data_IF_426882785364
#
_entry.id   IF_426882785364
#
_cell.length_a   1.000
_cell.length_b   1.000
_cell.length_c   1.000
_cell.angle_alpha   90.00
_cell.angle_beta   90.00
_cell.angle_gamma   90.00
#
_symmetry.space_group_name_H-M   'P 1'
#
loop_
_entity.id
_entity.type
_entity.pdbx_description
1 polymer ?
#
# COMPACT_ATOMS: atom_id res chain seq x y z
N UNK A 1 -3.99 2.75 25.37
CA UNK A 1 -4.11 2.97 24.22
C UNK A 1 -4.48 4.63 23.84
N UNK A 2 -5.14 5.51 25.08
CA UNK A 2 -4.98 6.56 24.90
C UNK A 2 -4.11 7.51 24.91
N UNK A 3 -2.47 7.09 24.94
CA UNK A 3 -1.15 7.56 24.67
C UNK A 3 -0.93 7.63 23.55
N UNK A 4 -1.07 6.68 22.67
CA UNK A 4 -0.44 6.30 21.06
C UNK A 4 -1.04 7.10 20.11
N UNK A 5 -0.64 8.31 19.68
CA UNK A 5 -1.18 8.78 18.23
C UNK A 5 -1.85 8.16 17.20
N UNK A 6 -2.67 8.34 16.64
CA UNK A 6 -3.62 8.00 15.60
C UNK A 6 -2.40 8.96 14.38
N UNK A 7 -2.40 7.69 13.22
CA UNK A 7 -1.11 8.04 12.51
C UNK A 7 -1.89 8.21 11.22
N UNK A 8 -1.15 9.00 10.03
CA UNK A 8 -1.89 8.97 8.53
C UNK A 8 -1.00 9.73 7.54
N UNK A 9 0.31 9.08 6.37
CA UNK A 9 0.62 10.06 5.49
C UNK A 9 0.07 10.93 4.57
N UNK A 10 0.21 12.26 4.18
CA UNK A 10 0.23 12.22 3.15
C UNK A 10 1.12 12.03 1.78
N UNK A 11 0.02 11.65 0.74
CA UNK A 11 0.25 11.10 -0.08
C UNK A 11 -0.11 11.51 -2.12
N UNK A 12 0.52 10.96 -2.39
CA UNK A 12 -0.17 11.08 -4.15
C UNK A 12 -0.18 9.43 -4.37
N UNK A 13 -1.07 9.56 -4.84
CA UNK A 13 -0.80 8.09 -6.14
C UNK A 13 -0.75 7.99 -6.79
N UNK A 14 -0.31 6.95 -7.77
CA UNK A 14 0.92 7.24 -9.14
C UNK A 14 0.45 5.57 -9.66
N UNK A 15 -0.84 5.48 -10.17
CA UNK A 15 -0.80 3.87 -11.11
C UNK A 15 -0.35 3.96 -12.18
N UNK A 16 1.13 3.33 -12.20
CA UNK A 16 2.24 3.55 -13.58
C UNK A 16 1.49 2.82 -13.92
N UNK A 17 0.91 1.51 -14.08
CA UNK A 17 -0.23 1.12 -15.16
C UNK A 17 -1.25 0.16 -14.05
N UNK A 18 -2.46 0.08 -14.99
CA UNK A 18 -3.46 -0.81 -14.76
C UNK A 18 -3.67 -2.00 -15.38
N UNK A 19 -3.05 -2.24 -15.94
CA UNK A 19 -2.64 -3.47 -16.66
C UNK A 19 -2.12 -4.24 -15.76
N UNK A 20 -2.60 -5.95 -15.67
CA UNK A 20 -1.73 -6.86 -14.73
C UNK A 20 -1.91 -8.18 -15.22
N UNK A 21 -1.23 -9.26 -15.01
CA UNK A 21 -1.03 -10.52 -15.29
C UNK A 21 -2.42 -11.24 -14.55
N UNK A 22 -2.54 -10.92 -13.10
CA UNK A 22 -3.79 -11.53 -12.33
C UNK A 22 -4.66 -11.10 -12.83
N UNK A 23 -6.22 -11.59 -12.27
CA UNK A 23 -7.56 -11.62 -13.17
C UNK A 23 -8.18 -11.46 -11.47
N UNK A 24 -7.72 -11.14 -10.27
CA UNK A 24 -8.39 -10.76 -9.24
C UNK A 24 -9.63 -10.46 -9.59
N UNK A 25 -11.32 -11.37 -8.85
CA UNK A 25 -12.17 -11.76 -9.44
C UNK A 25 -12.48 -10.20 -8.49
N UNK A 26 -12.13 -9.57 -6.90
CA UNK A 26 -12.55 -8.27 -6.61
C UNK A 26 -11.85 -6.79 -6.50
N UNK A 27 -10.87 -7.31 -7.88
CA UNK A 27 -9.90 -5.74 -8.69
C UNK A 27 -11.05 -4.99 -9.07
N UNK A 28 -11.35 -3.81 -8.63
CA UNK A 28 -11.72 -2.47 -9.46
C UNK A 28 -11.04 -1.97 -10.46
N UNK A 29 -9.26 -2.35 -10.58
CA UNK A 29 -8.15 -1.06 -10.66
C UNK A 29 -7.82 -1.72 -12.37
N UNK A 30 -7.80 -3.28 -12.32
CA UNK A 30 -7.02 -4.04 -13.29
C UNK A 30 -8.16 -3.83 -14.49
N UNK A 31 -7.03 -3.83 -15.77
CA UNK A 31 -8.07 -3.48 -16.74
C UNK A 31 -7.54 -4.30 -17.80
N UNK A 32 -7.97 -6.02 -18.84
CA UNK A 32 -7.57 -6.06 -19.96
C UNK A 32 -6.54 -5.52 -20.92
N UNK A 33 -5.41 -5.69 -21.42
CA UNK A 33 -4.62 -4.74 -21.70
C UNK A 33 -5.01 -3.89 -23.14
N UNK A 34 -6.30 -4.38 -23.70
CA UNK A 34 -7.02 -4.59 -25.43
C UNK A 34 -7.68 -3.24 -24.36
N UNK A 35 -8.32 -3.27 -23.22
CA UNK A 35 -9.43 -2.24 -22.83
C UNK A 35 -8.88 -0.96 -23.38
N UNK A 36 -10.11 0.05 -23.70
CA UNK A 36 -9.77 1.52 -24.42
C UNK A 36 -9.56 2.21 -22.77
N UNK A 37 -10.03 1.78 -21.20
CA UNK A 37 -9.12 2.63 -20.55
C UNK A 37 -8.00 1.71 -19.65
N UNK A 38 -7.29 1.00 -20.51
CA UNK A 38 -5.82 0.35 -20.24
C UNK A 38 -5.17 1.50 -20.51
N UNK A 39 -4.07 1.48 -19.65
CA UNK A 39 -2.80 2.67 -19.84
C UNK A 39 -1.43 2.17 -18.91
N UNK A 40 -0.29 3.27 -19.76
CA UNK A 40 0.98 3.14 -19.12
C UNK A 40 1.46 4.40 -18.96
N UNK A 41 1.11 4.67 -17.85
CA UNK A 41 1.78 6.02 -17.75
C UNK A 41 3.09 6.76 -17.99
N UNK A 42 2.82 7.93 -18.79
CA UNK A 42 4.42 8.81 -19.21
C UNK A 42 4.80 9.50 -17.78
N UNK A 43 6.49 9.41 -18.18
CA UNK A 43 7.21 10.29 -17.37
C UNK A 43 6.12 12.08 -17.48
N UNK A 44 5.40 12.64 -18.23
CA UNK A 44 5.31 13.86 -18.49
C UNK A 44 3.54 13.80 -18.11
N UNK A 45 2.81 12.81 -17.50
CA UNK A 45 1.85 12.72 -17.00
C UNK A 45 1.73 12.52 -15.63
N UNK A 46 3.16 12.10 -15.29
CA UNK A 46 3.40 11.77 -13.78
C UNK A 46 4.41 13.29 -13.13
N UNK A 47 4.59 13.88 -13.84
CA UNK A 47 5.51 14.98 -13.25
C UNK A 47 4.46 16.01 -12.65
N UNK A 48 3.51 16.26 -13.39
CA UNK A 48 2.56 17.66 -12.90
C UNK A 48 1.59 16.92 -11.74
N UNK A 49 1.49 15.44 -11.29
CA UNK A 49 1.09 14.94 -9.96
C UNK A 49 1.79 14.96 -9.18
N UNK A 50 3.55 14.99 -9.27
CA UNK A 50 4.38 15.07 -8.48
C UNK A 50 4.22 16.73 -8.10
N UNK A 51 4.41 17.87 -9.53
CA UNK A 51 4.52 18.78 -8.56
C UNK A 51 3.02 19.90 -7.49
N UNK A 52 2.14 19.14 -8.11
CA UNK A 52 0.80 18.94 -7.55
C UNK A 52 0.79 18.41 -5.85
N UNK A 53 1.44 17.35 -5.99
CA UNK A 53 1.79 16.66 -4.71
C UNK A 53 2.56 17.25 -3.78
N UNK A 54 3.72 17.46 -4.08
CA UNK A 54 5.11 18.33 -3.62
C UNK A 54 4.01 19.84 -3.21
N UNK A 55 3.31 20.69 -4.25
CA UNK A 55 2.59 21.87 -3.70
C UNK A 55 1.63 21.46 -3.18
N UNK A 56 0.81 20.80 -2.41
CA UNK A 56 0.08 20.33 -1.07
C UNK A 56 0.77 19.95 0.27
N UNK A 57 2.09 19.28 0.15
CA UNK A 57 2.72 19.28 1.27
C UNK A 57 2.99 17.39 1.51
N UNK A 58 2.66 16.89 0.23
CA UNK A 58 2.69 15.08 0.32
C UNK A 58 4.03 15.00 0.60
N UNK A 59 4.61 13.98 1.45
CA UNK A 59 5.90 13.47 1.51
C UNK A 59 5.68 11.88 1.07
N UNK A 60 4.89 10.84 0.56
CA UNK A 60 4.96 9.66 -0.09
C UNK A 60 4.04 9.69 -1.57
N UNK A 61 4.95 8.98 -2.25
CA UNK A 61 4.53 8.48 -3.66
C UNK A 61 4.36 7.49 -3.78
N UNK A 62 2.94 7.12 -3.84
CA UNK A 62 2.30 5.57 -3.66
C UNK A 62 2.54 4.93 -5.06
N UNK A 63 3.89 4.29 -5.52
CA UNK A 63 3.68 3.46 -6.68
C UNK A 63 3.17 2.08 -7.04
N UNK A 64 1.34 2.04 -7.61
CA UNK A 64 1.12 1.30 -7.76
C UNK A 64 0.76 0.54 -9.38
N UNK A 65 1.03 -0.39 -9.34
CA UNK A 65 0.51 -1.20 -11.20
C UNK A 65 0.80 -2.38 -10.33
N UNK A 66 -0.24 -3.03 -11.89
CA UNK A 66 -0.48 -4.58 -12.20
C UNK A 66 0.83 -5.06 -12.24
N UNK A 67 0.64 -6.60 -12.02
CA UNK A 67 1.71 -6.90 -11.65
C UNK A 67 2.11 -7.68 -12.57
N UNK A 68 3.45 -7.75 -13.33
CA UNK A 68 4.38 -8.08 -14.52
C UNK A 68 3.42 -8.42 -15.68
N UNK A 69 2.88 -7.00 -16.06
CA UNK A 69 1.89 -6.49 -17.10
C UNK A 69 2.62 -7.26 -18.13
N UNK A 70 4.15 -7.02 -18.44
CA UNK A 70 5.02 -7.84 -20.00
C UNK A 70 4.61 -9.37 -20.18
N UNK A 71 3.98 -9.64 -19.07
CA UNK A 71 3.44 -11.29 -19.45
C UNK A 71 2.55 -11.60 -19.94
N UNK A 72 1.74 -10.56 -20.25
CA UNK A 72 0.55 -10.27 -21.34
C UNK A 72 1.22 -9.92 -22.69
N UNK A 73 1.43 -10.76 -23.47
CA UNK A 73 1.17 -10.47 -25.04
C UNK A 73 0.72 -9.53 -25.32
N UNK A 74 -0.75 -8.91 -25.08
CA UNK A 74 -1.51 -7.89 -25.37
C UNK A 74 -0.87 -6.91 -24.84
N UNK A 75 -0.45 -6.63 -23.43
CA UNK A 75 0.56 -5.10 -22.82
C UNK A 75 2.13 -5.02 -23.68
N UNK A 76 2.95 -6.11 -24.07
CA UNK A 76 3.67 -5.80 -25.29
C UNK A 76 3.02 -5.12 -26.61
N UNK A 77 2.36 -5.96 -27.15
CA UNK A 77 1.62 -5.12 -28.64
C UNK A 77 1.21 -3.82 -28.17
N UNK A 78 0.59 -3.43 -27.18
CA UNK A 78 -0.14 -1.95 -26.87
C UNK A 78 0.77 -1.01 -26.59
N UNK A 79 1.78 -1.33 -25.34
CA UNK A 79 2.48 -0.58 -24.79
C UNK A 79 3.75 -0.97 -24.97
N UNK A 80 4.42 -1.90 -25.34
CA UNK A 80 5.54 -2.06 -25.46
C UNK A 80 6.73 -1.15 -26.28
N UNK A 81 6.15 -0.14 -27.61
CA UNK A 81 6.88 0.62 -28.33
C UNK A 81 7.16 2.02 -27.00
N UNK A 82 6.26 2.29 -26.46
CA UNK A 82 6.01 3.38 -25.25
C UNK A 82 7.02 3.06 -24.61
N UNK A 83 6.78 1.94 -23.50
CA UNK A 83 7.74 1.46 -22.62
C UNK A 83 9.70 1.10 -23.12
N UNK A 84 9.97 0.60 -24.34
CA UNK A 84 11.18 0.98 -25.30
C UNK A 84 11.34 2.12 -25.77
N UNK A 85 10.52 3.02 -25.83
CA UNK A 85 10.96 4.60 -26.21
C UNK A 85 11.33 5.27 -25.15
N UNK A 86 11.08 5.00 -23.72
CA UNK A 86 11.03 5.51 -22.62
C UNK A 86 12.60 4.67 -22.21
N UNK A 87 13.17 4.11 -22.51
CA UNK A 87 14.31 3.17 -22.62
C UNK A 87 14.48 1.52 -21.80
N UNK A 88 13.45 1.70 -21.39
CA UNK A 88 12.73 0.09 -20.21
C UNK A 88 12.33 -1.65 -21.13
N UNK A 89 12.94 -2.06 -20.62
CA UNK A 89 11.88 -3.37 -20.58
C UNK A 89 10.78 -3.87 -20.10
N UNK A 90 11.11 -3.50 -19.07
CA UNK A 90 10.07 -4.07 -17.86
C UNK A 90 9.10 -3.11 -17.21
N UNK A 91 8.35 -2.78 -16.50
CA UNK A 91 7.49 -1.69 -15.94
C UNK A 91 8.12 -1.57 -14.78
N UNK A 92 8.76 -2.84 -14.01
CA UNK A 92 9.32 -2.69 -13.03
C UNK A 92 11.08 -1.75 -12.97
N UNK A 93 11.25 -2.22 -13.98
CA UNK A 93 12.73 -1.32 -14.70
C UNK A 93 11.98 0.21 -14.93
N UNK A 94 10.86 0.77 -15.34
CA UNK A 94 10.44 2.03 -15.66
C UNK A 94 10.25 2.44 -14.28
N UNK A 95 9.37 1.92 -13.24
CA UNK A 95 9.30 2.48 -11.96
C UNK A 95 10.40 2.52 -11.23
N UNK A 96 11.21 1.77 -11.25
CA UNK A 96 12.53 2.05 -10.41
C UNK A 96 12.97 4.18 -10.93
N UNK A 97 13.13 3.76 -12.44
CA UNK A 97 13.54 4.98 -12.61
C UNK A 97 12.43 6.42 -11.94
N UNK A 98 11.24 6.05 -12.50
CA UNK A 98 10.34 7.12 -11.41
C UNK A 98 10.14 7.21 -10.49
N UNK A 99 10.90 6.03 -9.51
CA UNK A 99 11.12 6.08 -7.91
C UNK A 99 12.83 7.31 -7.77
N UNK A 100 13.58 7.25 -8.55
CA UNK A 100 14.59 7.70 -8.72
C UNK A 100 14.06 9.30 -9.24
N UNK A 101 13.53 9.69 -10.06
CA UNK A 101 13.07 10.91 -10.40
C UNK A 101 12.06 11.51 -9.48
N UNK A 102 11.31 10.99 -8.74
CA UNK A 102 10.25 11.66 -7.64
C UNK A 102 11.35 12.18 -6.17
N UNK A 103 12.60 11.41 -5.83
CA UNK A 103 13.21 12.17 -5.01
C UNK A 103 13.22 14.03 -5.35
N UNK A 104 13.37 13.58 -6.69
CA UNK A 104 14.27 15.78 -6.85
C UNK A 104 12.92 15.78 -6.58
N UNK A 105 11.81 15.53 -6.53
CA UNK A 105 10.30 16.30 -6.22
C UNK A 105 9.71 16.53 -4.61
N UNK A 106 10.95 15.88 -3.91
CA UNK A 106 10.76 16.21 -2.54
C UNK A 106 10.14 15.03 -1.76
N UNK A 107 9.33 14.07 -2.55
CA UNK A 107 8.59 12.88 -2.29
C UNK A 107 9.59 11.90 -1.79
N UNK A 108 9.24 10.43 -0.64
CA UNK A 108 9.33 9.15 -0.53
C UNK A 108 9.12 8.22 -1.62
N UNK A 109 9.47 7.54 -2.51
CA UNK A 109 9.08 6.68 -3.17
C UNK A 109 8.40 4.96 -2.52
N UNK A 110 6.97 4.98 -2.32
CA UNK A 110 6.53 3.36 -2.06
C UNK A 110 6.08 2.69 -3.06
N UNK A 111 6.51 1.73 -3.38
CA UNK A 111 6.05 0.52 -4.17
C UNK A 111 5.49 -0.18 -3.59
N UNK A 112 4.52 -0.65 -4.64
CA UNK A 112 3.42 -1.61 -4.21
C UNK A 112 2.95 -2.21 -5.87
N UNK A 113 4.00 -3.31 -6.02
CA UNK A 113 4.04 -3.81 -7.09
C UNK A 113 3.39 -5.00 -8.01
N UNK A 114 2.75 -5.53 -6.95
CA UNK A 114 2.66 -7.18 -6.80
C UNK A 114 4.14 -8.25 -6.64
N UNK A 115 3.83 -9.42 -6.95
CA UNK A 115 4.96 -10.16 -6.49
C UNK A 115 5.96 -10.05 -7.28
N UNK A 116 7.11 -9.71 -6.68
CA UNK A 116 8.60 -9.03 -7.07
C UNK A 116 9.88 -10.31 -6.84
N UNK A 117 10.71 -10.37 -7.58
CA UNK A 117 11.84 -11.03 -7.00
C UNK A 117 12.62 -10.76 -6.29
N UNK A 118 13.38 -11.87 -5.39
CA UNK A 118 14.64 -10.75 -4.70
C UNK A 118 15.55 -9.71 -5.19
N UNK A 119 15.73 -10.19 -6.59
CA UNK A 119 16.76 -9.22 -7.17
C UNK A 119 16.41 -7.39 -7.70
N UNK A 120 14.73 -7.60 -7.71
CA UNK A 120 13.62 -6.68 -7.93
C UNK A 120 13.77 -5.53 -6.87
N UNK A 121 13.67 -6.65 -5.72
CA UNK A 121 13.59 -6.06 -4.04
C UNK A 121 14.76 -5.43 -4.06
N UNK A 122 15.66 -5.74 -4.23
CA UNK A 122 17.00 -5.23 -4.09
C UNK A 122 17.48 -4.09 -4.29
N UNK A 123 17.10 -3.99 -6.07
CA UNK A 123 16.84 -2.80 -7.10
C UNK A 123 16.08 -1.96 -6.48
N UNK A 124 14.89 -1.79 -5.86
CA UNK A 124 14.10 -1.31 -5.39
C UNK A 124 13.86 -0.30 -3.75
N UNK A 125 14.88 -1.21 -3.27
CA UNK A 125 15.38 -1.37 -1.50
C UNK A 125 16.11 0.11 -1.40
N UNK A 126 17.39 0.68 -2.39
CA UNK A 126 18.04 1.61 -1.83
C UNK A 126 16.55 3.23 -2.10
N UNK A 127 15.88 2.68 -3.00
CA UNK A 127 14.95 4.31 -3.39
C UNK A 127 13.91 3.98 -2.93
N UNK A 128 13.42 3.36 -1.56
CA UNK A 128 11.53 3.25 -1.22
C UNK A 128 12.07 3.57 0.50
N UNK A 129 11.39 4.27 0.77
CA UNK A 129 11.33 4.60 2.62
C UNK A 129 10.28 3.08 2.84
N UNK A 130 9.73 3.29 2.29
CA UNK A 130 8.93 1.78 2.63
C UNK A 130 8.02 0.68 1.29
N UNK A 131 7.59 -0.28 1.49
CA UNK A 131 7.07 -1.03 0.23
C UNK A 131 5.92 -1.68 0.81
N UNK A 132 5.20 -2.24 0.27
CA UNK A 132 4.14 -3.01 0.33
C UNK A 132 3.68 -4.44 -0.92
N UNK A 133 3.19 -5.34 -0.07
CA UNK A 133 2.20 -6.35 -0.35
C UNK A 133 1.48 -6.75 0.58
N UNK A 134 0.02 -7.03 -0.23
CA UNK A 134 -1.15 -7.28 0.50
C UNK A 134 -0.81 -8.59 0.75
N UNK A 135 -0.75 -9.79 1.79
CA UNK A 135 -0.79 -11.05 1.72
C UNK A 135 -2.57 -11.23 1.42
N UNK A 136 -3.41 -10.46 1.43
CA UNK A 136 -5.13 -10.71 1.21
C UNK A 136 -5.16 -12.07 2.02
N UNK A 137 -4.91 -13.38 2.08
CA UNK A 137 -5.41 -14.47 3.30
C UNK A 137 -4.07 -15.32 2.49
N UNK A 138 -3.77 -16.27 3.39
CA UNK A 138 -3.09 -17.88 2.85
C UNK A 138 -4.15 -18.84 2.41
N UNK A 139 -5.61 -18.27 2.08
CA UNK A 139 -6.45 -19.42 1.69
C UNK A 139 -6.00 -19.43 0.30
N UNK A 140 -6.69 -20.92 -0.29
CA UNK A 140 -7.08 -20.77 -1.87
C UNK A 140 -8.47 -20.45 -1.89
N UNK A 141 -8.69 -19.22 -2.32
CA UNK A 141 -10.01 -18.58 -2.97
C UNK A 141 -10.57 -18.58 -3.84
N UNK A 142 -11.63 -19.02 -4.47
CA UNK A 142 -11.91 -18.73 -6.09
C UNK A 142 -11.76 -17.09 -6.37
N UNK A 143 -11.52 -16.36 -5.79
CA UNK A 143 -11.43 -14.65 -6.08
C UNK A 143 -9.74 -15.13 -7.12
N UNK A 144 -9.23 -15.69 -6.79
CA UNK A 144 -7.90 -15.94 -7.08
C UNK A 144 -7.11 -16.70 -8.14
N UNK A 145 -8.71 -17.25 -8.43
CA UNK A 145 -8.79 -18.05 -9.79
C UNK A 145 -7.67 -17.30 -11.21
N UNK A 146 -6.84 -17.97 -11.17
CA UNK A 146 -6.00 -17.35 -12.46
C UNK A 146 -5.16 -16.38 -12.38
N UNK A 147 -4.59 -15.87 -11.06
CA UNK A 147 -3.93 -15.30 -10.61
C UNK A 147 -2.75 -15.76 -9.92
N UNK A 148 -1.35 -15.94 -10.47
CA UNK A 148 -0.14 -16.61 -10.00
C UNK A 148 0.63 -15.62 -9.62
N UNK A 149 0.08 -14.72 -8.95
CA UNK A 149 0.31 -13.82 -8.56
C UNK A 149 0.00 -13.34 -6.82
N UNK A 150 -1.25 -13.94 -6.66
CA UNK A 150 -1.68 -14.25 -5.38
C UNK A 150 -1.81 -15.83 -4.61
N UNK A 151 -0.81 -16.56 -5.46
CA UNK A 151 -0.54 -18.01 -4.45
C UNK A 151 0.52 -17.28 -3.17
N UNK A 152 -0.51 -17.84 -2.24
CA UNK A 152 0.22 -17.28 -0.76
C UNK A 152 1.45 -17.98 -0.13
N UNK A 153 1.77 -18.63 -1.21
CA UNK A 153 3.63 -18.74 -0.76
C UNK A 153 4.32 -17.75 -1.60
N UNK A 154 4.25 -17.73 -2.97
CA UNK A 154 4.95 -16.72 -3.68
C UNK A 154 4.65 -15.22 -2.91
N UNK A 155 3.76 -15.22 -1.94
CA UNK A 155 3.69 -13.58 -1.04
C UNK A 155 4.26 -13.42 0.03
N UNK A 156 3.95 -14.82 0.78
CA UNK A 156 4.65 -14.86 2.09
C UNK A 156 6.39 -14.88 1.38
N UNK A 157 6.52 -15.69 0.30
CA UNK A 157 8.62 -15.48 0.37
C UNK A 157 8.79 -13.85 -0.20
N UNK A 158 8.19 -13.53 -0.66
CA UNK A 158 8.69 -11.55 -1.05
C UNK A 158 8.74 -11.15 0.52
N UNK A 159 8.00 -10.99 1.11
CA UNK A 159 7.67 -10.49 2.09
C UNK A 159 8.54 -10.87 3.24
N UNK A 160 8.98 -12.04 3.42
CA UNK A 160 10.19 -13.03 3.70
C UNK A 160 11.66 -12.34 3.39
N UNK A 161 11.36 -12.23 2.24
CA UNK A 161 12.89 -11.13 1.20
C UNK A 161 12.81 -9.87 1.89
N UNK A 162 11.52 -9.41 1.75
CA UNK A 162 11.87 -7.54 2.21
C UNK A 162 12.38 -7.83 3.50
N UNK A 163 12.16 -8.50 4.53
CA UNK A 163 12.70 -9.05 5.60
C UNK A 163 14.36 -9.50 5.39
N UNK A 164 14.97 -10.09 4.71
CA UNK A 164 15.75 -10.61 4.62
C UNK A 164 16.68 -8.97 4.13
N UNK A 165 16.55 -8.31 3.58
CA UNK A 165 16.99 -6.93 3.17
C UNK A 165 16.87 -5.38 4.20
N UNK A 166 16.54 -6.00 5.24
CA UNK A 166 15.98 -5.21 6.16
C UNK A 166 15.17 -3.81 5.89
N UNK A 167 13.82 -4.19 5.14
CA UNK A 167 13.04 -3.13 4.36
C UNK A 167 11.52 -2.96 5.33
N UNK A 168 11.23 -1.80 5.64
CA UNK A 168 10.24 -1.34 6.88
C UNK A 168 9.38 -1.94 5.70
N UNK A 169 8.26 -2.87 5.98
CA UNK A 169 7.23 -3.56 5.08
C UNK A 169 5.96 -3.31 5.32
N UNK A 170 4.72 -2.83 4.57
CA UNK A 170 3.54 -2.76 5.03
C UNK A 170 2.88 -4.20 4.31
N UNK A 171 2.04 -4.85 4.81
CA UNK A 171 1.51 -6.09 4.77
C UNK A 171 0.12 -5.91 4.88
N UNK A 172 -1.06 -6.93 4.67
CA UNK A 172 -2.68 -6.86 4.86
C UNK A 172 -3.20 -7.91 4.69
N UNK A 173 -4.46 -8.06 5.24
CA UNK A 173 -5.58 -9.31 4.57
C UNK A 173 -6.90 -7.90 3.94
N UNK A 174 -7.29 -9.04 3.09
CA UNK A 174 -8.24 -8.48 2.45
C UNK A 174 -9.66 -9.26 2.78
N UNK A 175 -11.02 -8.94 3.20
CA UNK A 175 -11.66 -9.63 4.16
C UNK A 175 -12.97 -9.82 3.22
N UNK A 176 -13.55 -10.51 2.66
CA UNK A 176 -14.96 -10.92 2.05
C UNK A 176 -14.77 -11.11 0.64
N UNK A 177 -13.42 -12.20 0.45
CA UNK A 177 -13.04 -12.80 -0.65
C UNK A 177 -13.31 -13.86 -0.76
N UNK A 178 -13.46 -14.90 0.29
CA UNK A 178 -14.04 -16.00 0.33
C UNK A 178 -13.60 -17.22 1.50
N UNK A 179 -12.35 -15.91 1.96
CA UNK A 179 -11.88 -16.75 3.02
C UNK A 179 -13.02 -16.68 4.29
N UNK A 180 -12.09 -17.49 5.50
CA UNK A 180 -12.75 -17.64 6.73
C UNK A 180 -12.30 -17.33 8.21
N UNK A 181 -13.11 -17.05 8.86
CA UNK A 181 -12.17 -16.57 10.00
C UNK A 181 -10.81 -17.46 10.38
N UNK A 182 -10.66 -18.70 10.29
CA UNK A 182 -9.85 -19.53 10.51
C UNK A 182 -8.55 -18.99 9.59
N UNK A 183 -8.76 -18.71 8.58
CA UNK A 183 -8.00 -18.36 7.30
C UNK A 183 -7.50 -16.70 7.64
N UNK A 184 -7.89 -16.35 8.45
CA UNK A 184 -7.68 -14.54 8.92
C UNK A 184 -6.66 -14.89 10.04
N UNK A 185 -7.20 -15.76 10.88
CA UNK A 185 -6.09 -16.49 12.06
C UNK A 185 -4.77 -16.65 11.49
N UNK A 186 -5.05 -17.73 10.89
CA UNK A 186 -3.97 -18.27 9.82
C UNK A 186 -2.91 -17.22 9.09
N UNK A 187 -3.49 -16.67 8.43
CA UNK A 187 -2.89 -15.14 7.98
C UNK A 187 -1.70 -14.96 9.11
N UNK A 188 -2.57 -14.37 10.25
CA UNK A 188 -2.40 -12.98 11.09
C UNK A 188 -0.97 -14.08 11.42
N UNK A 189 -0.68 -15.66 12.01
CA UNK A 189 0.23 -16.65 12.57
C UNK A 189 1.45 -15.78 11.19
N UNK A 190 0.79 -16.02 10.11
CA UNK A 190 1.57 -16.72 9.03
C UNK A 190 3.09 -15.18 9.27
N UNK A 191 1.97 -13.79 9.43
CA UNK A 191 2.61 -12.39 9.57
C UNK A 191 3.48 -12.12 10.67
N UNK A 192 3.05 -13.10 11.78
CA UNK A 192 3.48 -12.49 12.94
C UNK A 192 5.28 -13.65 13.02
N UNK A 193 5.02 -14.76 12.44
CA UNK A 193 6.25 -15.65 12.30
C UNK A 193 7.30 -14.94 11.41
N UNK A 194 6.92 -14.00 10.57
CA UNK A 194 7.95 -13.41 9.53
C UNK A 194 8.54 -12.06 10.57
N UNK A 195 7.46 -11.49 10.74
CA UNK A 195 7.71 -10.36 11.59
C UNK A 195 8.59 -10.50 12.98
N UNK A 196 8.45 -11.77 13.46
CA UNK A 196 8.96 -12.28 14.71
C UNK A 196 10.56 -12.56 14.38
N UNK A 197 10.90 -13.43 13.10
CA UNK A 197 11.97 -13.78 12.25
C UNK A 197 12.57 -12.33 11.90
N UNK A 198 12.17 -11.41 11.24
CA UNK A 198 13.08 -10.22 10.77
C UNK A 198 12.86 -8.65 11.38
N UNK A 199 11.68 -8.93 12.00
CA UNK A 199 11.30 -7.57 12.78
C UNK A 199 10.93 -5.95 11.73
N UNK A 200 10.63 -6.39 10.63
CA UNK A 200 10.59 -5.83 9.72
C UNK A 200 9.27 -4.87 9.50
N UNK A 201 7.79 -5.54 9.30
CA UNK A 201 6.55 -5.10 8.97
C UNK A 201 6.16 -4.30 10.17
N UNK A 202 6.03 -3.02 9.62
CA UNK A 202 5.75 -1.70 9.86
C UNK A 202 4.28 -1.66 10.60
N UNK A 203 3.45 -2.27 9.53
CA UNK A 203 1.63 -1.92 9.35
C UNK A 203 1.23 -3.25 9.08
N UNK A 204 -0.01 -3.74 9.62
CA UNK A 204 -0.95 -4.30 8.70
C UNK A 204 -2.08 -3.36 8.32
N UNK A 205 -2.51 -3.44 6.81
CA UNK A 205 -3.58 -3.41 6.54
C UNK A 205 -4.90 -4.52 6.83
N UNK A 206 -5.79 -3.63 7.59
CA UNK A 206 -6.92 -4.67 7.25
C UNK A 206 -8.02 -3.94 6.14
N UNK A 207 -8.18 -4.76 4.94
CA UNK A 207 -9.05 -3.87 4.45
C UNK A 207 -10.53 -4.92 3.49
N UNK A 208 -11.22 -3.89 4.02
CA UNK A 208 -12.55 -4.90 3.81
C UNK A 208 -13.21 -4.76 2.32
N UNK A 209 -12.97 -5.51 1.38
CA UNK A 209 -13.79 -5.74 0.00
C UNK A 209 -14.68 -4.55 0.23
N UNK A 210 -15.00 -3.85 -0.76
CA UNK A 210 -15.76 -2.88 -1.37
C UNK A 210 -16.51 -3.39 -2.32
N UNK A 211 -17.75 -3.65 -3.20
CA UNK A 211 -17.96 -3.97 -4.83
C UNK A 211 -17.80 -2.68 -5.23
N UNK A 212 -17.61 -2.22 -6.48
CA UNK A 212 -17.20 -1.37 -7.04
C UNK A 212 -17.38 -1.43 -8.53
N UNK A 213 -17.88 -1.00 -9.20
CA UNK A 213 -18.40 -1.10 -10.96
C UNK A 213 -17.48 -1.34 -12.08
N UNK A 214 -16.02 -1.30 -11.25
CA UNK A 214 -14.80 -1.64 -12.18
C UNK A 214 -14.88 -3.04 -12.57
N UNK A 215 -15.45 -4.01 -11.51
CA UNK A 215 -15.14 -4.94 -11.35
C UNK A 215 -15.52 -5.97 -12.58
N UNK A 216 -14.90 -6.39 -13.23
CA UNK A 216 -14.97 -7.37 -14.66
C UNK A 216 -15.50 -8.96 -14.55
N UNK A 217 -14.49 -9.18 -13.37
CA UNK A 217 -14.62 -10.84 -12.77
C UNK A 217 -15.14 -11.25 -11.73
N UNK A 218 -16.11 -10.11 -11.32
CA UNK A 218 -16.79 -10.26 -9.80
C UNK A 218 -17.61 -12.16 -9.59
N UNK A 219 -17.30 -12.47 -8.72
CA UNK A 219 -17.61 -14.14 -8.51
C UNK A 219 -18.32 -13.93 -6.89
N UNK A 220 -19.96 -14.68 -6.49
CA UNK A 220 -20.96 -14.82 -5.92
C UNK A 220 -20.04 -15.23 -4.03
N UNK A 221 -18.74 -15.37 -4.48
CA UNK A 221 -18.00 -15.52 -2.76
C UNK A 221 -17.81 -14.46 -2.00
N UNK A 222 -17.34 -13.15 -3.20
CA UNK A 222 -17.22 -11.90 -2.99
C UNK A 222 -18.31 -11.38 -1.77
N UNK A 223 -18.43 -10.67 -0.36
CA UNK A 223 -19.17 -10.01 0.36
C UNK A 223 -18.68 -9.26 1.09
N UNK A 224 -18.83 -7.89 1.04
CA UNK A 224 -18.44 -7.25 1.75
C UNK A 224 -18.58 -7.30 3.25
N UNK A 225 -17.56 -7.20 4.05
CA UNK A 225 -17.39 -8.07 5.75
C UNK A 225 -18.40 -6.38 6.42
N UNK A 226 -19.05 -7.34 7.48
CA UNK A 226 -19.61 -6.10 8.16
C UNK A 226 -18.81 -5.08 9.49
N UNK A 227 -19.42 -4.39 9.95
CA UNK A 227 -18.34 -3.54 10.94
C UNK A 227 -18.21 -4.62 11.87
N UNK A 228 -19.50 -6.16 11.97
CA UNK A 228 -18.77 -6.98 13.27
C UNK A 228 -17.76 -7.38 12.98
N UNK A 229 -17.23 -7.86 11.46
CA UNK A 229 -15.98 -8.91 11.14
C UNK A 229 -14.85 -7.84 11.35
N UNK A 230 -14.73 -6.29 10.84
CA UNK A 230 -13.88 -5.90 10.86
C UNK A 230 -13.14 -5.64 12.40
N UNK A 231 -14.22 -5.11 13.39
CA UNK A 231 -14.30 -5.72 14.82
C UNK A 231 -13.21 -6.56 15.29
N UNK A 232 -13.54 -7.96 15.32
CA UNK A 232 -13.28 -8.83 15.36
C UNK A 232 -12.17 -9.59 14.83
N UNK A 233 -11.86 -8.61 13.63
CA UNK A 233 -10.68 -9.29 13.25
C UNK A 233 -9.87 -7.90 13.17
N UNK A 234 -10.11 -7.12 14.29
CA UNK A 234 -8.91 -6.07 14.96
C UNK A 234 -8.41 -6.90 15.84
N UNK A 235 -9.63 -7.24 16.53
CA UNK A 235 -9.16 -7.78 18.15
C UNK A 235 -8.63 -9.33 17.99
N UNK A 236 -8.06 -9.82 16.77
CA UNK A 236 -7.75 -10.98 16.25
C UNK A 236 -6.32 -10.57 16.30
N UNK A 237 -5.90 -9.63 15.07
CA UNK A 237 -4.90 -9.13 14.87
C UNK A 237 -4.08 -8.56 15.95
N UNK A 238 -4.94 -7.73 17.16
CA UNK A 238 -4.41 -7.56 18.53
C UNK A 238 -3.44 -8.56 19.46
N UNK A 239 -4.36 -9.55 19.32
CA UNK A 239 -4.13 -10.63 19.99
C UNK A 239 -3.13 -11.13 19.79
N UNK A 240 -2.85 -11.87 18.22
CA UNK A 240 -2.35 -12.17 17.14
C UNK A 240 -0.44 -11.58 16.76
N UNK A 241 -0.71 -10.35 17.05
CA UNK A 241 0.35 -9.45 16.28
C UNK A 241 1.20 -8.93 17.66
N UNK A 242 2.44 -8.73 17.25
CA UNK A 242 3.32 -7.78 18.34
C UNK A 242 2.93 -6.52 18.19
N UNK A 243 2.80 -5.37 19.53
CA UNK A 243 2.31 -4.23 19.05
C UNK A 243 2.99 -3.26 18.36
N UNK A 244 4.18 -3.10 17.98
CA UNK A 244 5.28 -2.37 16.96
C UNK A 244 4.67 -2.30 15.65
N UNK A 245 3.86 -3.99 15.53
CA UNK A 245 2.90 -3.75 13.80
C UNK A 245 2.00 -2.81 14.12
N UNK A 246 1.88 -1.82 13.57
CA UNK A 246 0.35 -0.72 13.54
C UNK A 246 -0.42 -1.52 12.45
N UNK A 247 -2.00 -1.30 13.21
CA UNK A 247 -2.88 -1.53 12.59
C UNK A 247 -3.73 -0.32 11.59
N UNK A 248 -3.76 -0.99 10.48
CA UNK A 248 -4.30 0.40 9.46
C UNK A 248 -5.91 -0.14 8.83
N UNK A 249 -6.43 1.02 8.87
CA UNK A 249 -8.14 0.81 8.41
C UNK A 249 -7.61 2.09 7.22
N UNK A 250 -8.56 1.70 6.45
CA UNK A 250 -9.00 3.06 5.00
C UNK A 250 -9.63 3.87 5.28
N UNK A 251 -9.81 5.50 5.80
CA UNK A 251 -10.94 5.99 6.41
C UNK A 251 -11.81 6.60 5.45
N UNK A 252 -11.82 6.03 4.34
CA UNK A 252 -12.31 6.00 3.55
C UNK A 252 -13.38 4.96 2.96
N UNK A 253 -13.26 3.97 3.66
CA UNK A 253 -14.21 2.59 3.39
C UNK A 253 -14.62 2.25 4.46
N UNK A 254 -14.62 2.79 5.76
CA UNK A 254 -15.41 2.55 7.30
C UNK A 254 -14.82 3.84 8.26
N UNK A 255 -15.45 3.89 8.62
CA UNK A 255 -15.53 5.31 9.83
C UNK A 255 -14.59 5.01 10.48
N UNK A 256 -13.38 5.78 11.01
CA UNK A 256 -12.36 5.05 11.79
C UNK A 256 -12.24 5.32 13.06
N UNK A 257 -13.64 6.09 13.88
CA UNK A 257 -13.94 6.31 15.12
C UNK A 257 -14.41 5.30 15.39
N UNK A 258 -15.02 4.56 14.39
CA UNK A 258 -15.95 3.32 14.74
C UNK A 258 -14.83 1.92 15.23
N UNK A 259 -13.48 2.26 14.85
CA UNK A 259 -13.01 1.55 14.98
C UNK A 259 -11.11 1.14 15.71
N UNK A 260 -11.01 2.74 15.84
CA UNK A 260 -9.69 3.42 16.74
C UNK A 260 -10.18 2.65 18.23
N UNK A 261 -11.32 2.33 18.87
CA UNK A 261 -11.30 1.69 20.29
C UNK A 261 -11.20 0.77 20.27
N UNK A 262 -11.19 -0.27 19.19
CA UNK A 262 -10.90 -1.57 19.02
C UNK A 262 -9.26 -1.87 18.93
N UNK A 263 -8.71 -0.75 18.26
CA UNK A 263 -7.00 -0.74 18.52
C UNK A 263 -6.59 -0.61 17.06
N UNK A 264 -7.16 -0.04 16.07
CA UNK A 264 -6.77 0.68 14.94
C UNK A 264 -5.78 1.83 15.28
N UNK A 265 -4.69 2.29 14.81
CA UNK A 265 -3.80 2.97 15.02
C UNK A 265 -2.89 3.83 13.89
N UNK A 266 -3.52 3.59 12.61
CA UNK A 266 -3.13 4.17 11.19
C UNK A 266 -4.26 4.04 10.72
N UNK A 267 -4.23 5.87 10.01
CA UNK A 267 -5.09 5.65 8.64
C UNK A 267 -4.99 5.29 7.51
N UNK A 268 -3.65 4.86 7.06
CA UNK A 268 -2.70 4.65 6.26
C UNK A 268 -2.52 6.60 5.45
N UNK A 269 -2.28 6.02 4.06
CA UNK A 269 -1.71 6.90 3.09
C UNK A 269 -2.60 7.99 2.54
N UNK A 270 -3.63 8.91 3.02
CA UNK A 270 -4.43 10.17 2.42
C UNK A 270 -3.99 11.25 1.40
N UNK A 271 -4.67 11.26 0.63
CA UNK A 271 -4.33 12.18 -0.31
C UNK A 271 -4.89 13.34 -0.71
N UNK A 272 -4.47 14.39 -0.55
CA UNK A 272 -5.29 15.57 -1.18
C UNK A 272 -5.28 16.21 -2.50
N UNK A 273 -5.00 15.45 -3.30
CA UNK A 273 -4.95 15.77 -4.66
C UNK A 273 -5.09 14.62 -5.30
N UNK A 274 -5.10 13.24 -5.45
CA UNK A 274 -5.45 11.91 -6.21
C UNK A 274 -6.32 11.28 -5.48
N UNK A 275 -7.45 11.05 -6.23
CA UNK A 275 -8.25 10.00 -6.06
C UNK A 275 -7.37 8.37 -5.67
N UNK A 276 -8.46 7.98 -4.87
CA UNK A 276 -8.12 6.42 -4.60
C UNK A 276 -8.44 5.75 -5.78
N UNK A 277 -7.31 5.18 -6.70
CA UNK A 277 -7.25 4.49 -7.55
C UNK A 277 -7.54 3.15 -7.64
N UNK A 278 -7.48 2.30 -6.19
CA UNK A 278 -7.91 0.85 -6.06
C UNK A 278 -9.73 1.02 -5.37
N UNK A 279 -10.34 2.31 -4.98
CA UNK A 279 -11.42 1.98 -4.51
C UNK A 279 -11.94 3.45 -4.99
N UNK A 280 -11.82 3.92 -6.72
CA UNK A 280 -12.52 5.32 -6.97
C UNK A 280 -13.97 5.64 -6.74
N UNK A 281 -14.93 5.05 -6.07
CA UNK A 281 -15.91 4.99 -5.43
C UNK A 281 -15.77 5.80 -4.15
N UNK A 282 -15.04 5.68 -3.46
CA UNK A 282 -14.70 5.93 -1.97
C UNK A 282 -13.78 7.22 -1.83
N UNK A 283 -13.98 8.55 -2.15
CA UNK A 283 -13.40 9.21 -2.12
C UNK A 283 -13.02 10.16 -0.74
N UNK A 284 -11.56 9.94 -0.64
CA UNK A 284 -10.70 10.58 0.35
C UNK A 284 -11.46 11.61 1.21
N UNK A 285 -11.26 11.41 2.75
CA UNK A 285 -11.84 12.42 3.74
C UNK A 285 -10.95 13.48 3.66
N UNK A 286 -11.39 14.69 4.24
CA UNK A 286 -10.72 16.16 4.44
C UNK A 286 -9.19 15.44 5.34
N UNK A 287 -8.13 15.92 5.42
CA UNK A 287 -7.55 15.73 6.48
C UNK A 287 -8.11 16.66 8.14
N UNK A 288 -8.25 17.40 7.74
CA UNK A 288 -8.79 18.39 8.77
C UNK A 288 -9.99 18.14 9.37
N UNK A 289 -10.97 17.55 8.54
CA UNK A 289 -12.42 16.92 9.35
C UNK A 289 -12.00 15.77 10.09
N UNK A 290 -10.91 15.03 9.49
CA UNK A 290 -10.74 13.74 10.62
C UNK A 290 -9.78 14.29 11.97
N UNK A 291 -9.18 15.19 11.48
CA UNK A 291 -8.71 16.31 13.16
C UNK A 291 -9.70 16.61 13.71
N UNK A 292 -10.38 17.63 13.21
CA UNK A 292 -10.93 17.59 13.93
C UNK A 292 -12.29 16.61 15.29
N UNK A 293 -12.47 15.61 13.97
CA UNK A 293 -13.43 14.36 14.51
C UNK A 293 -12.33 13.89 15.66
N UNK A 294 -10.59 13.21 15.70
CA UNK A 294 -10.41 12.36 16.54
C UNK A 294 -10.22 13.37 17.74
N UNK A 295 -9.68 14.68 17.56
CA UNK A 295 -9.61 15.70 18.30
C UNK A 295 -10.97 15.87 19.30
N UNK A 296 -11.86 15.57 18.82
CA UNK A 296 -13.09 15.91 19.57
C UNK A 296 -13.78 14.77 20.50
N UNK A 297 -12.25 13.27 20.40
CA UNK A 297 -12.53 12.20 21.04
C UNK A 297 -11.47 12.41 22.05
N UNK A 298 -10.50 13.40 21.94
CA UNK A 298 -9.35 13.06 22.82
C UNK A 298 -7.95 12.47 22.10
N UNK A 299 -8.17 11.79 20.77
CA UNK A 299 -6.93 11.24 20.21
C UNK A 299 -5.91 12.39 19.49
N UNK A 300 -5.09 12.59 19.61
CA UNK A 300 -3.99 12.88 19.00
C UNK A 300 -3.73 12.43 17.69
N UNK A 301 -4.04 13.34 16.63
CA UNK A 301 -3.85 12.83 15.22
C UNK A 301 -2.49 13.48 14.62
N UNK A 302 -1.57 12.43 14.07
CA UNK A 302 -0.51 13.06 14.30
C UNK A 302 0.16 12.63 12.63
N UNK A 303 0.70 13.44 11.60
CA UNK A 303 1.85 12.78 10.26
C UNK A 303 2.64 12.06 10.33
N UNK A 304 2.55 11.44 9.53
CA UNK A 304 3.89 10.23 9.89
C UNK A 304 4.30 10.29 8.12
N UNK A 305 5.76 10.07 8.19
CA UNK A 305 6.18 9.69 6.99
C UNK A 305 5.76 8.18 6.62
N UNK A 306 6.02 7.51 5.13
CA UNK A 306 5.49 6.22 4.81
C UNK A 306 6.60 5.61 5.23
N UNK A 307 7.29 5.91 5.71
CA UNK A 307 8.17 4.75 6.82
C UNK A 307 8.08 5.07 8.33
N UNK A 308 7.52 4.35 9.10
CA UNK A 308 6.91 4.31 10.62
C UNK A 308 8.45 5.13 11.67
N UNK A 309 8.44 5.75 12.65
CA UNK A 309 9.05 6.06 13.10
C UNK A 309 10.00 4.77 13.89
N UNK A 310 9.64 3.98 14.07
CA UNK A 310 10.82 3.12 14.83
C UNK A 310 11.55 2.82 13.62
N UNK A 311 11.30 2.99 12.52
CA UNK A 311 12.04 2.53 11.44
C UNK A 311 12.75 3.78 11.20
N UNK A 312 12.39 4.84 11.18
CA UNK A 312 13.11 6.33 10.55
C UNK A 312 14.44 5.72 12.21
N UNK A 313 14.54 5.77 13.40
CA UNK A 313 14.80 5.91 14.29
C UNK A 313 16.16 4.29 14.40
N UNK A 314 15.78 3.38 13.46
CA UNK A 314 16.37 1.95 12.94
C UNK A 314 17.56 2.54 12.11
N UNK A 315 17.27 3.53 11.09
CA UNK A 315 17.85 4.09 9.97
C UNK A 315 17.50 2.67 9.02
N UNK A 316 16.22 1.96 8.89
CA UNK A 316 15.81 1.18 7.91
C UNK A 316 14.97 1.63 6.74
N UNK A 317 15.44 2.03 5.94
CA UNK A 317 14.60 2.73 4.63
C UNK A 317 15.93 2.90 3.61
N UNK A 318 15.49 3.20 2.14
CA UNK A 318 16.64 3.08 1.11
C UNK A 318 17.45 4.29 1.43
N UNK A 319 18.76 3.70 1.25
CA UNK A 319 20.20 4.60 0.98
C UNK A 319 19.70 5.86 0.40
N UNK A 320 19.31 6.05 -0.54
CA UNK A 320 18.70 7.59 -1.39
C UNK A 320 17.89 8.05 -0.87
N UNK A 321 17.14 7.38 -0.18
CA UNK A 321 15.98 8.28 0.45
C UNK A 321 16.20 9.06 1.71
N UNK A 322 17.32 8.53 2.61
CA UNK A 322 18.25 8.69 3.90
C UNK A 322 17.90 10.67 4.16
N UNK A 323 18.92 11.25 3.16
CA UNK A 323 18.89 13.00 3.27
C UNK A 323 17.42 13.33 3.22
N UNK A 324 16.72 12.68 2.41
CA UNK A 324 14.96 13.25 2.61
C UNK A 324 14.60 13.12 4.14
N UNK A 325 14.23 11.90 4.23
CA UNK A 325 13.96 11.47 5.14
C UNK A 325 14.25 12.38 6.29
N UNK A 326 15.88 12.56 6.82
CA UNK A 326 16.52 13.14 7.91
C UNK A 326 16.23 14.60 7.62
N UNK A 327 15.55 15.02 6.85
CA UNK A 327 14.99 16.69 6.35
C UNK A 327 13.84 16.77 6.90
N UNK A 328 12.61 15.40 6.90
CA UNK A 328 11.41 15.62 6.96
C UNK A 328 11.06 14.99 8.49
N UNK A 329 11.80 14.35 9.01
CA UNK A 329 11.60 13.48 10.20
C UNK A 329 11.90 14.06 11.42
N UNK A 330 11.40 14.58 12.33
CA UNK A 330 11.33 14.84 13.52
C UNK A 330 12.40 14.19 14.65
N UNK A 331 12.85 14.29 15.63
CA UNK A 331 13.73 13.50 16.53
C UNK A 331 12.75 12.39 16.86
N UNK A 332 11.74 12.08 16.98
CA UNK A 332 10.55 11.28 16.78
C UNK A 332 10.08 10.16 15.90
N UNK A 333 10.57 10.79 14.77
CA UNK A 333 10.40 10.21 13.36
C UNK A 333 9.24 10.14 12.78
N UNK A 334 8.76 11.25 13.30
CA UNK A 334 7.27 11.38 12.88
C UNK A 334 7.51 12.79 11.64
N UNK A 335 6.60 12.98 10.89
CA UNK A 335 6.88 13.88 10.29
C UNK A 335 6.33 15.70 10.45
N UNK A 336 7.77 15.87 10.48
CA UNK A 336 8.33 17.73 11.01
C UNK A 336 7.24 18.75 10.82
N UNK A 337 6.13 19.49 11.47
CA UNK A 337 4.97 20.00 10.76
C UNK A 337 5.90 22.06 11.31
N UNK A 338 7.39 22.09 11.56
CA UNK A 338 7.42 23.42 11.54
C UNK A 338 8.50 23.18 9.91
N UNK A 339 7.83 25.06 9.93
CA UNK A 339 8.47 25.56 9.28
C UNK A 339 8.43 25.10 7.35
N UNK A 340 7.34 25.08 7.04
CA UNK A 340 6.67 25.32 5.37
C UNK A 340 6.56 26.67 5.38
#
# INVERSE_FOLDING_TARGET
MKNRPITYSKNIFIPVTNVCRNKCAYCGFRRPAEHKDAFLMTEEEIIPVLKRGAAAGCTEAMFAFGESPEQNPEFMKRFGKQLNDAGFKTVIEYTEHLCRLTLDYGMLPHVNGGVLSFDELKRLAPLNASMGLMLETTADVLAHKDCPGKIPAARLEMIENAGKLKMPFTTGLLIGIGETRNDWIESLQAIQKLHGKYGHIQEIILQNYTPNSGQENSTRELKAPTKADMIDLILLTKNTLTPDITIQVAPNLMSPLELIQYGVTDLGGISPVTIDYINPESAWPKIEELRNLLSSKGYEFKERLPVHPQYVKKGWYGADTKELIEKLADADGYRKTDGL
#
